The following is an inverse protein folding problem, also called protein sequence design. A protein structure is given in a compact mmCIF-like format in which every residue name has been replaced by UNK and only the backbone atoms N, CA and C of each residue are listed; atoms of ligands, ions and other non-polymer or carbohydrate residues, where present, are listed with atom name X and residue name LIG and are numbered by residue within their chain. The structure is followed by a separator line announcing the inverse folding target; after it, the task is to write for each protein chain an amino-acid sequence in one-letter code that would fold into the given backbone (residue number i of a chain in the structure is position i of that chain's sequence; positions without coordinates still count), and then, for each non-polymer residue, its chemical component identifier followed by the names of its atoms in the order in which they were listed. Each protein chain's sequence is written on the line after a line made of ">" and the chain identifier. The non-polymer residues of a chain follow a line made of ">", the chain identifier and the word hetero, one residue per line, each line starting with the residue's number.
data_IF_215670727493
#
_entry.id   IF_215670727493
#
_cell.length_a   1.000
_cell.length_b   1.000
_cell.length_c   1.000
_cell.angle_alpha   90.00
_cell.angle_beta   90.00
_cell.angle_gamma   90.00
#
_symmetry.space_group_name_H-M   'P 1'
#
loop_
_entity.id
_entity.type
_entity.pdbx_description
1 polymer ?
#
# COMPACT_ATOMS: atom_id res chain seq x y z
N UNK A 1 -0.55 -44.46 22.81
CA UNK A 1 -1.89 -45.12 23.22
C UNK A 1 -1.93 -43.07 23.51
N UNK A 2 -1.17 -42.31 22.59
CA UNK A 2 -1.57 -40.75 22.72
C UNK A 2 -2.24 -40.36 22.00
N UNK A 3 -2.92 -41.02 21.14
CA UNK A 3 -3.64 -40.76 19.57
C UNK A 3 -5.06 -39.98 20.32
N UNK A 4 -5.81 -40.29 21.14
CA UNK A 4 -6.87 -40.31 21.73
C UNK A 4 -7.03 -38.71 21.98
N UNK A 5 -5.87 -38.13 22.72
CA UNK A 5 -5.57 -36.66 23.41
C UNK A 5 -5.21 -36.29 22.26
N UNK A 6 -4.07 -36.88 21.39
CA UNK A 6 -3.65 -35.29 20.09
C UNK A 6 -5.20 -35.50 19.48
N UNK A 7 -5.81 -36.11 18.68
CA UNK A 7 -7.26 -36.45 17.98
C UNK A 7 -8.08 -34.90 19.18
N UNK A 8 -8.33 -35.27 20.49
CA UNK A 8 -9.25 -34.27 21.20
C UNK A 8 -8.62 -32.50 21.22
N UNK A 9 -6.70 -32.91 21.22
CA UNK A 9 -6.46 -31.14 21.58
C UNK A 9 -6.63 -31.07 20.09
N UNK A 10 -6.52 -31.65 18.71
CA UNK A 10 -6.77 -31.00 17.65
C UNK A 10 -7.95 -30.22 17.27
N UNK A 11 -8.90 -31.39 17.45
CA UNK A 11 -10.65 -30.79 17.30
C UNK A 11 -10.75 -29.75 17.91
N UNK A 12 -10.21 -29.48 19.49
CA UNK A 12 -10.55 -28.31 19.99
C UNK A 12 -9.97 -27.22 19.69
N UNK A 13 -8.40 -27.30 19.14
CA UNK A 13 -7.93 -26.16 18.39
C UNK A 13 -8.55 -25.61 17.42
N UNK A 14 -9.57 -26.88 15.93
CA UNK A 14 -10.24 -26.56 15.22
C UNK A 14 -11.25 -25.71 15.39
N UNK A 15 -12.25 -26.36 16.13
CA UNK A 15 -13.30 -25.94 17.08
C UNK A 15 -12.92 -23.94 17.07
N UNK A 16 -11.41 -23.86 17.63
CA UNK A 16 -11.07 -22.16 18.46
C UNK A 16 -11.01 -21.14 16.85
N UNK A 17 -10.49 -22.22 16.07
CA UNK A 17 -10.47 -21.37 14.70
C UNK A 17 -11.49 -21.38 13.51
N UNK A 18 -12.37 -21.86 14.10
CA UNK A 18 -14.03 -22.09 13.13
C UNK A 18 -14.78 -20.89 14.53
N UNK A 19 -14.58 -21.11 15.19
CA UNK A 19 -15.25 -19.80 16.04
C UNK A 19 -14.51 -18.31 16.09
N UNK A 20 -13.10 -18.29 15.72
CA UNK A 20 -12.93 -17.15 15.70
C UNK A 20 -13.63 -16.02 14.48
N UNK A 21 -14.33 -14.77 14.95
CA UNK A 21 -14.59 -13.95 14.17
C UNK A 21 -13.86 -13.81 12.97
N UNK A 22 -14.78 -14.18 11.76
CA UNK A 22 -13.85 -13.58 10.41
C UNK A 22 -14.10 -12.24 10.70
N UNK A 23 -12.72 -11.55 10.66
CA UNK A 23 -12.67 -10.14 10.18
C UNK A 23 -12.97 -9.66 8.99
N UNK A 24 -14.13 -8.63 8.53
CA UNK A 24 -14.51 -8.05 7.31
C UNK A 24 -13.32 -7.67 7.06
N UNK A 25 -12.87 -7.18 5.97
CA UNK A 25 -11.79 -6.01 5.67
C UNK A 25 -12.64 -4.78 5.38
N UNK A 26 -13.89 -4.63 4.65
CA UNK A 26 -14.22 -3.41 4.80
C UNK A 26 -14.46 -2.64 5.87
N UNK A 27 -15.03 -3.10 6.84
CA UNK A 27 -15.13 -2.55 8.61
C UNK A 27 -14.36 -2.34 9.14
N UNK A 28 -12.50 -2.85 8.76
CA UNK A 28 -11.29 -2.74 9.20
C UNK A 28 -10.60 -1.33 8.35
N UNK A 29 -10.88 -1.46 7.20
CA UNK A 29 -10.54 -0.45 6.12
C UNK A 29 -10.98 0.98 6.78
N UNK A 30 -12.62 1.15 7.36
CA UNK A 30 -12.85 2.07 7.30
C UNK A 30 -12.92 2.36 9.11
N UNK A 31 -12.37 1.06 9.61
CA UNK A 31 -11.44 2.07 11.02
C UNK A 31 -10.30 2.75 10.47
N UNK A 32 -9.60 1.92 9.84
CA UNK A 32 -7.89 2.77 9.30
C UNK A 32 -8.82 4.17 8.78
N UNK A 33 -9.39 4.15 8.00
CA UNK A 33 -9.70 5.75 8.10
C UNK A 33 -10.17 6.76 9.35
N UNK A 34 -10.76 6.13 9.46
CA UNK A 34 -11.44 6.70 10.98
C UNK A 34 -9.93 7.21 11.81
N UNK A 35 -9.11 6.35 12.04
CA UNK A 35 -7.75 6.81 12.79
C UNK A 35 -7.21 7.44 11.96
N UNK A 36 -6.58 7.56 10.74
CA UNK A 36 -6.04 9.14 10.09
C UNK A 36 -6.66 10.22 9.97
N UNK A 37 -8.03 9.90 9.70
CA UNK A 37 -8.85 10.87 10.42
C UNK A 37 -8.55 11.51 11.79
N UNK A 38 -8.33 10.97 12.70
CA UNK A 38 -8.22 11.24 13.92
C UNK A 38 -6.69 11.50 14.57
N UNK A 39 -5.70 11.67 13.71
CA UNK A 39 -4.36 11.65 13.36
C UNK A 39 -3.71 10.26 14.21
N UNK A 40 -4.79 9.20 14.57
CA UNK A 40 -4.02 7.59 15.24
C UNK A 40 -3.46 7.27 14.55
N UNK A 41 -2.29 7.47 13.66
CA UNK A 41 -1.45 6.77 12.93
C UNK A 41 -1.30 5.54 13.15
N UNK A 42 -0.95 5.42 14.56
CA UNK A 42 0.20 4.12 14.96
C UNK A 42 -1.31 2.96 14.78
N UNK A 43 -2.31 3.33 15.40
CA UNK A 43 -3.48 2.30 15.18
C UNK A 43 -4.14 2.03 13.95
N UNK A 44 -4.00 3.30 12.66
CA UNK A 44 -4.45 3.05 11.41
C UNK A 44 -3.16 1.94 10.51
N UNK A 45 -2.05 2.07 10.91
CA UNK A 45 -0.86 0.81 10.62
C UNK A 45 -1.68 -0.49 10.95
N UNK A 46 -1.75 -0.48 12.00
CA UNK A 46 -2.31 -1.89 12.95
C UNK A 46 -3.49 -2.32 12.07
N UNK A 47 -4.48 -1.26 12.01
CA UNK A 47 -5.67 -2.15 10.98
C UNK A 47 -5.45 -2.41 9.84
N UNK A 48 -4.37 -1.60 8.93
CA UNK A 48 -4.10 -1.64 7.50
C UNK A 48 -3.13 -2.94 7.35
N UNK A 49 -2.69 -3.35 8.60
CA UNK A 49 -1.77 -4.72 8.48
C UNK A 49 -2.87 -6.22 8.89
N UNK A 50 -3.47 -5.51 9.55
CA UNK A 50 -4.59 -6.68 9.72
C UNK A 50 -4.96 -7.14 8.07
N UNK A 51 -5.37 -6.53 7.39
CA UNK A 51 -6.23 -6.14 6.44
C UNK A 51 -5.10 -6.84 5.28
N UNK A 52 -3.96 -6.81 5.05
CA UNK A 52 -3.00 -7.14 4.38
C UNK A 52 -2.78 -8.66 4.86
N UNK A 53 -2.99 -8.94 6.02
CA UNK A 53 -2.07 -10.20 6.60
C UNK A 53 -3.32 -11.35 6.07
N UNK A 54 -4.83 -10.56 6.19
CA UNK A 54 -5.83 -11.63 6.16
C UNK A 54 -5.91 -12.47 5.01
N UNK A 55 -4.98 -11.73 3.55
CA UNK A 55 -5.06 -12.70 2.13
C UNK A 55 -6.80 -12.11 1.78
N UNK A 56 -7.33 -11.38 2.09
CA UNK A 56 -8.79 -11.51 1.33
C UNK A 56 -9.14 -11.54 0.23
N UNK A 57 -9.57 -11.82 -0.53
CA UNK A 57 -9.82 -11.81 -2.14
C UNK A 57 -10.66 -10.55 -2.66
N UNK A 58 -10.81 -9.65 -1.87
CA UNK A 58 -10.98 -8.43 -2.45
C UNK A 58 -9.48 -7.44 -2.93
N UNK A 59 -9.44 -7.31 -4.11
CA UNK A 59 -8.51 -6.81 -4.42
C UNK A 59 -8.17 -5.17 -3.85
N UNK A 60 -9.22 -4.99 -4.69
CA UNK A 60 -9.86 -2.67 -4.45
C UNK A 60 -9.42 -2.85 -2.86
N UNK A 61 -9.90 -3.49 -1.70
CA UNK A 61 -9.52 -3.09 -0.64
C UNK A 61 -8.28 -3.14 -0.05
N UNK A 62 -7.51 -4.08 -0.74
CA UNK A 62 -6.21 -4.57 -0.86
C UNK A 62 -5.42 -3.39 -1.16
N UNK A 63 -5.77 -2.92 -2.18
CA UNK A 63 -5.30 -2.15 -3.11
C UNK A 63 -5.28 -0.42 -2.09
N UNK A 64 -5.97 -0.19 -1.67
CA UNK A 64 -6.11 0.71 -1.12
C UNK A 64 -5.40 0.75 0.69
N UNK A 65 -5.14 -0.54 0.93
CA UNK A 65 -4.99 -1.16 2.10
C UNK A 65 -3.33 -0.68 2.00
N UNK A 66 -2.89 -1.22 1.06
CA UNK A 66 -1.11 -0.58 0.60
C UNK A 66 -0.87 0.63 0.31
N UNK A 67 -2.30 1.66 -0.38
CA UNK A 67 -1.71 2.87 -0.52
C UNK A 67 -1.98 3.94 0.64
N UNK A 68 -2.87 3.10 1.25
CA UNK A 68 -2.78 4.03 2.86
C UNK A 68 -1.77 3.61 3.86
N UNK A 69 -1.17 1.99 4.26
CA UNK A 69 0.00 2.12 4.70
C UNK A 69 1.11 2.67 3.93
N UNK A 70 1.70 2.97 2.49
CA UNK A 70 2.72 3.59 2.29
C UNK A 70 2.18 5.14 2.69
N UNK A 71 1.62 5.96 2.21
CA UNK A 71 0.99 6.68 2.92
C UNK A 71 1.40 7.65 4.47
N UNK A 72 0.88 6.82 5.34
CA UNK A 72 0.72 6.82 6.38
C UNK A 72 2.43 6.56 6.90
N UNK A 73 3.16 5.42 6.54
CA UNK A 73 4.22 5.55 6.98
C UNK A 73 5.58 6.58 6.21
N UNK A 74 5.39 7.17 4.71
CA UNK A 74 5.81 8.58 4.74
C UNK A 74 5.20 9.63 5.81
N UNK A 75 4.19 9.91 6.47
CA UNK A 75 3.99 10.49 7.45
C UNK A 75 4.61 10.34 8.25
N UNK A 76 4.82 9.29 8.60
CA UNK A 76 5.33 9.04 10.18
C UNK A 76 6.78 8.74 9.21
N UNK A 77 7.71 9.35 8.80
CA UNK A 77 9.21 9.17 7.98
C UNK A 77 9.85 8.09 8.01
N UNK A 78 9.05 6.55 7.71
CA UNK A 78 9.22 5.50 7.81
C UNK A 78 9.46 5.21 5.86
N UNK A 79 10.58 5.59 5.96
CA UNK A 79 10.44 5.63 4.18
C UNK A 79 10.44 4.57 3.38
N UNK A 80 11.53 3.79 4.37
CA UNK A 80 11.23 2.47 3.79
C UNK A 80 10.03 1.23 3.05
N UNK A 81 9.59 1.46 4.92
CA UNK A 81 8.70 0.89 4.70
C UNK A 81 7.37 1.42 3.45
N UNK A 82 7.10 2.90 3.57
CA UNK A 82 6.65 3.25 2.62
C UNK A 82 6.86 2.72 1.07
N UNK A 83 7.67 2.88 0.43
CA UNK A 83 8.70 2.30 -0.65
C UNK A 83 8.33 1.06 -0.98
N UNK A 84 8.07 0.39 0.53
CA UNK A 84 7.81 -1.31 0.29
C UNK A 84 6.08 -1.34 0.16
N UNK A 85 5.27 -1.09 0.67
CA UNK A 85 3.60 -1.16 0.34
C UNK A 85 3.40 0.03 -1.29
N UNK A 86 4.16 0.94 -1.03
CA UNK A 86 3.63 1.67 -2.83
C UNK A 86 3.68 0.30 -3.53
N UNK A 87 5.57 -0.18 -3.24
CA UNK A 87 5.75 -1.10 -4.45
C UNK A 87 5.14 -2.47 -4.26
N UNK A 88 4.52 -2.97 -3.48
CA UNK A 88 3.75 -4.04 -3.48
C UNK A 88 2.42 -4.09 -4.28
N UNK A 89 1.87 -2.67 -3.78
CA UNK A 89 0.69 -2.36 -4.35
C UNK A 89 1.10 -1.98 -6.06
N UNK A 90 1.82 -1.20 -6.51
CA UNK A 90 2.30 -1.74 -8.35
C UNK A 90 2.84 -2.76 -8.47
N UNK A 91 3.79 -3.77 -8.02
CA UNK A 91 3.50 -5.21 -8.89
C UNK A 91 2.44 -6.08 -8.47
N UNK A 92 2.20 -6.08 -7.58
CA UNK A 92 1.27 -7.62 -7.49
C UNK A 92 -0.60 -6.82 -7.62
N UNK A 93 -0.62 -5.77 -7.84
CA UNK A 93 -2.43 -5.01 -7.91
C UNK A 93 -1.91 -4.00 -9.15
N UNK A 94 -1.48 -4.36 -10.30
CA UNK A 94 -1.55 -3.54 -11.61
C UNK A 94 -2.99 -3.44 -12.52
N UNK A 95 -3.39 -4.61 -12.27
CA UNK A 95 -4.77 -4.48 -12.77
C UNK A 95 -5.92 -3.69 -12.37
N UNK A 96 -5.59 -3.55 -10.82
CA UNK A 96 -6.70 -2.71 -9.79
C UNK A 96 -6.43 -1.17 -10.11
N UNK A 97 -7.50 -0.83 -10.74
CA UNK A 97 -7.69 0.57 -11.24
C UNK A 97 -7.29 1.43 -9.46
N UNK A 98 -8.49 1.40 -8.52
CA UNK A 98 -8.23 2.02 -7.73
C UNK A 98 -6.88 2.47 -7.02
N UNK A 99 -6.66 3.67 -6.79
CA UNK A 99 -5.06 3.94 -6.42
C UNK A 99 -4.22 4.01 -7.19
N UNK A 100 -4.35 2.97 -8.17
CA UNK A 100 -3.23 3.00 -8.94
C UNK A 100 -2.19 3.87 -9.51
N UNK A 101 -2.24 5.29 -10.12
CA UNK A 101 -1.27 6.45 -10.40
C UNK A 101 -0.88 7.12 -9.12
N UNK A 102 -1.82 6.94 -8.01
CA UNK A 102 -1.59 7.81 -6.92
C UNK A 102 -0.51 6.70 -5.83
N UNK A 103 -0.39 5.64 -5.97
CA UNK A 103 0.31 4.80 -5.65
C UNK A 103 1.63 4.69 -5.81
N UNK A 104 2.39 4.53 -7.73
CA UNK A 104 2.61 4.90 -8.09
C UNK A 104 3.84 6.46 -8.19
N UNK A 105 2.81 7.51 -8.10
CA UNK A 105 2.98 8.42 -7.82
C UNK A 105 4.46 9.12 -6.42
N UNK A 106 3.48 8.26 -5.41
CA UNK A 106 4.29 8.45 -3.78
C UNK A 106 4.88 7.72 -3.78
N UNK A 107 5.16 6.41 -4.32
CA UNK A 107 6.57 5.69 -4.43
C UNK A 107 7.41 6.70 -5.04
N UNK A 108 7.59 7.21 -6.10
CA UNK A 108 8.51 7.87 -6.65
C UNK A 108 9.06 9.28 -5.52
N UNK A 109 8.01 9.36 -4.68
CA UNK A 109 8.10 10.49 -3.78
C UNK A 109 9.26 10.16 -2.97
N UNK A 110 8.73 9.07 -2.77
CA UNK A 110 9.74 8.54 -1.53
C UNK A 110 10.50 7.76 -1.91
N UNK A 111 10.96 7.69 -2.95
CA UNK A 111 12.24 7.48 -3.36
C UNK A 111 12.81 8.37 -3.64
N UNK A 112 12.76 9.52 -4.10
CA UNK A 112 13.48 10.68 -3.69
C UNK A 112 13.74 11.65 -2.36
N UNK A 113 12.93 10.88 -1.45
CA UNK A 113 13.39 11.09 -0.30
C UNK A 113 14.09 10.15 0.23
N UNK A 114 14.58 9.50 -0.25
CA UNK A 114 16.25 8.60 0.31
C UNK A 114 16.95 8.96 -0.69
N UNK A 115 16.63 9.75 -1.33
CA UNK A 115 18.08 10.63 -2.22
C UNK A 115 18.03 9.40 -3.71
N UNK A 116 17.28 8.47 -3.95
CA UNK A 116 17.38 7.41 -5.41
C UNK A 116 16.62 8.27 -6.33
N UNK A 117 17.45 9.57 -6.80
CA UNK A 117 17.14 10.23 -7.92
C UNK A 117 16.66 9.48 -8.88
N UNK A 118 17.63 8.64 -9.50
CA UNK A 118 17.30 7.93 -10.97
C UNK A 118 15.92 7.10 -10.66
N UNK A 119 15.47 6.72 -9.48
CA UNK A 119 14.29 5.62 -10.26
C UNK A 119 13.68 6.36 -9.21
N UNK A 120 13.38 7.54 -9.06
CA UNK A 120 12.16 8.78 -8.52
C UNK A 120 12.02 9.21 -9.77
N UNK A 121 13.22 9.49 -10.90
CA UNK A 121 12.61 10.14 -12.12
C UNK A 121 12.24 9.30 -12.88
N UNK A 122 12.89 7.98 -13.19
CA UNK A 122 12.00 7.11 -13.68
C UNK A 122 10.61 6.78 -13.92
N UNK A 123 9.99 6.89 -12.61
CA UNK A 123 9.05 6.55 -12.21
C UNK A 123 8.18 8.13 -12.98
N UNK A 124 8.54 9.24 -12.26
CA UNK A 124 8.03 10.32 -13.08
C UNK A 124 7.56 10.05 -14.32
N UNK A 125 8.41 9.98 -14.85
CA UNK A 125 8.83 9.49 -16.60
C UNK A 125 7.38 8.73 -17.09
N UNK A 126 7.73 7.37 -16.40
CA UNK A 126 6.18 6.28 -16.77
C UNK A 126 5.15 7.11 -16.75
N UNK A 127 4.89 7.96 -15.16
CA UNK A 127 3.49 8.23 -15.54
C UNK A 127 3.00 9.49 -16.36
N UNK A 128 3.90 9.92 -16.96
CA UNK A 128 3.92 11.21 -17.84
C UNK A 128 3.75 10.44 -19.15
N UNK A 129 3.93 9.74 -19.69
CA UNK A 129 3.92 8.69 -21.18
C UNK A 129 3.04 7.54 -20.94
N UNK A 130 3.31 6.79 -19.92
CA UNK A 130 2.08 6.19 -19.99
C UNK A 130 0.53 6.41 -20.68
N UNK A 131 0.14 5.32 -20.56
CA UNK A 131 -0.96 5.89 -21.05
C UNK A 131 -2.15 4.91 -20.20
N UNK A 132 -1.49 4.39 -18.82
CA UNK A 132 -1.99 4.05 -18.16
C UNK A 132 -2.29 4.91 -16.76
N UNK A 133 -2.40 6.06 -16.72
CA UNK A 133 -2.27 7.12 -15.86
C UNK A 133 -3.12 8.26 -16.56
N UNK A 134 -3.52 8.28 -17.64
CA UNK A 134 -4.60 9.02 -18.93
C UNK A 134 -5.60 9.47 -17.52
N UNK A 135 -6.27 8.85 -16.87
CA UNK A 135 -7.65 9.06 -16.65
C UNK A 135 -7.29 9.90 -15.02
N UNK A 136 -5.82 10.12 -14.88
CA UNK A 136 -5.30 10.49 -13.63
C UNK A 136 -5.33 11.72 -14.02
N UNK A 137 -5.40 12.85 -14.66
CA UNK A 137 -4.71 13.83 -15.24
C UNK A 137 -4.14 14.65 -14.04
N UNK A 138 -4.55 14.76 -12.82
CA UNK A 138 -4.16 15.72 -11.91
C UNK A 138 -2.83 15.14 -11.33
N UNK A 139 -2.62 13.93 -10.95
CA UNK A 139 -1.38 12.71 -10.62
C UNK A 139 -0.53 13.30 -12.49
N UNK A 140 -0.72 13.19 -13.43
CA UNK A 140 0.25 13.22 -14.34
C UNK A 140 0.76 14.34 -14.11
N UNK A 141 0.24 15.74 -14.06
CA UNK A 141 0.69 17.34 -14.14
C UNK A 141 1.23 17.06 -12.49
N UNK A 142 1.00 16.94 -11.27
CA UNK A 142 2.03 16.58 -10.57
C UNK A 142 3.13 15.98 -11.09
N UNK A 143 3.24 14.96 -11.43
CA UNK A 143 4.49 14.00 -11.69
C UNK A 143 5.29 15.38 -12.86
N UNK A 144 4.51 16.08 -13.54
CA UNK A 144 5.23 16.80 -14.51
C UNK A 144 5.93 18.04 -13.43
N UNK A 145 5.51 19.20 -12.73
CA UNK A 145 6.15 19.58 -11.84
C UNK A 145 7.42 18.91 -10.85
N UNK A 146 7.21 17.57 -10.51
CA UNK A 146 7.53 17.36 -9.81
C UNK A 146 9.10 17.04 -10.51
N UNK A 147 8.87 16.34 -11.37
CA UNK A 147 10.29 16.15 -12.53
C UNK A 147 11.36 17.41 -12.54
N UNK A 148 10.41 18.43 -13.09
CA UNK A 148 10.99 19.85 -12.90
C UNK A 148 11.66 20.01 -11.63
N UNK A 149 10.97 20.03 -10.48
CA UNK A 149 11.66 20.24 -9.59
C UNK A 149 12.67 19.66 -8.79
N UNK A 150 12.95 18.42 -9.63
CA UNK A 150 14.06 17.13 -9.07
C UNK A 150 15.12 16.92 -10.07
N UNK A 151 14.82 18.18 -10.99
CA UNK A 151 15.96 18.30 -12.40
C UNK A 151 16.08 16.70 -13.54
N UNK A 152 14.83 16.31 -13.35
CA UNK A 152 14.57 15.04 -14.11
C UNK A 152 14.91 15.14 -15.40
N UNK A 153 15.92 14.52 -16.40
CA UNK A 153 16.13 14.90 -17.22
C UNK A 153 17.39 15.87 -18.33
N UNK A 154 17.37 16.72 -16.90
CA UNK A 154 18.35 17.87 -16.92
C UNK A 154 20.02 17.06 -17.37
N UNK A 155 20.31 15.52 -16.98
CA UNK A 155 21.83 14.87 -16.88
C UNK A 155 21.77 14.36 -18.72
N UNK A 156 21.95 16.04 -19.54
CA UNK A 156 21.91 15.47 -20.84
C UNK A 156 23.20 16.60 -21.26
N UNK A 157 24.26 15.72 -21.61
CA UNK A 157 25.65 16.56 -21.69
C UNK A 157 25.69 17.39 -23.24
#
# INVERSE_FOLDING_TARGET
>A
LSTLSDIDQLMKKKDIELNTPKIDPLDIIQMAKQNLASSENQKAIENLLLIVESKTNNLEILAEAYYLLGRTYFIEGQMMDSIKYFGIRHRDLSEITKFRSDSYFWLGKSLFNIGDQENGCLIMEDIIFSDLYLDKAIVVEEAKSLQKEKNCGLIID
#
